data_IF_704561056878
#
_entry.id   IF_704561056878
#
_cell.length_a   1.000
_cell.length_b   1.000
_cell.length_c   1.000
_cell.angle_alpha   90.00
_cell.angle_beta   90.00
_cell.angle_gamma   90.00
#
_symmetry.space_group_name_H-M   'P 1'
#
loop_
_entity.id
_entity.type
_entity.pdbx_description
1 polymer ?
#
# COMPACT_ATOMS: atom_id res chain seq x y z
N UNK A 1 11.40 14.56 30.00
CA UNK A 1 13.14 13.78 29.51
C UNK A 1 13.12 13.87 28.02
N UNK A 2 14.39 14.65 27.53
CA UNK A 2 14.36 14.25 26.11
C UNK A 2 15.55 13.45 25.70
N UNK A 3 15.37 12.47 24.59
CA UNK A 3 16.06 11.41 24.04
C UNK A 3 15.96 11.66 22.62
N UNK A 4 17.17 11.30 22.30
CA UNK A 4 17.95 11.22 20.95
C UNK A 4 18.59 9.94 20.65
N UNK A 5 17.55 9.41 19.32
CA UNK A 5 17.60 7.91 19.05
C UNK A 5 17.95 7.86 17.71
N UNK A 6 18.66 7.04 16.87
CA UNK A 6 18.49 6.50 15.78
C UNK A 6 17.77 5.01 15.43
N UNK A 7 17.53 4.52 16.85
CA UNK A 7 16.87 2.98 16.84
C UNK A 7 15.27 3.37 17.32
N UNK A 8 14.59 2.96 15.99
CA UNK A 8 13.10 2.68 16.36
C UNK A 8 12.53 1.92 17.45
N UNK A 9 13.61 1.31 17.84
CA UNK A 9 13.30 0.97 18.85
C UNK A 9 12.45 1.00 20.16
N UNK A 10 13.30 2.89 20.31
CA UNK A 10 12.75 3.80 21.03
C UNK A 10 11.32 4.59 21.17
N UNK A 11 11.03 3.98 20.10
CA UNK A 11 9.60 5.43 19.81
C UNK A 11 8.52 4.75 19.93
N UNK A 12 7.60 4.89 20.94
CA UNK A 12 6.14 4.25 21.07
C UNK A 12 4.87 5.48 21.03
N UNK A 13 4.57 5.15 19.53
CA UNK A 13 3.53 6.32 19.51
C UNK A 13 2.29 5.96 20.13
N UNK A 14 2.32 4.91 20.84
CA UNK A 14 1.19 4.62 21.77
C UNK A 14 0.97 5.59 22.96
N UNK A 15 1.87 6.47 23.48
CA UNK A 15 1.58 7.22 24.63
C UNK A 15 1.71 8.45 24.53
N UNK A 16 0.91 9.12 24.98
CA UNK A 16 0.14 10.44 25.08
C UNK A 16 1.08 11.45 24.95
N UNK A 17 2.54 10.93 25.89
CA UNK A 17 3.41 11.91 25.93
C UNK A 17 4.66 12.23 25.06
N UNK A 18 4.65 11.27 24.22
CA UNK A 18 5.85 11.35 22.75
C UNK A 18 5.83 11.54 21.95
N UNK A 19 6.34 13.10 21.83
CA UNK A 19 6.39 14.19 20.74
C UNK A 19 7.86 13.43 20.02
N UNK A 20 7.36 13.73 18.84
CA UNK A 20 8.60 12.92 17.57
C UNK A 20 8.93 14.08 16.94
N UNK A 21 10.30 14.18 17.00
CA UNK A 21 10.84 15.75 16.26
C UNK A 21 11.99 15.03 15.17
N UNK A 22 11.82 14.95 13.97
CA UNK A 22 13.01 14.61 13.37
C UNK A 22 13.80 15.62 12.85
N UNK A 23 15.37 15.19 12.98
CA UNK A 23 16.62 16.24 12.74
C UNK A 23 17.24 15.58 11.52
N UNK A 24 17.21 17.02 10.48
CA UNK A 24 17.36 16.55 9.17
C UNK A 24 18.24 17.02 8.75
N UNK A 25 19.77 17.13 8.48
CA UNK A 25 20.38 17.56 8.04
C UNK A 25 20.68 17.43 6.04
N UNK A 26 19.80 18.64 5.15
CA UNK A 26 19.77 18.91 3.71
C UNK A 26 20.98 19.75 3.13
N UNK A 27 21.69 19.50 2.51
CA UNK A 27 22.58 20.56 2.30
C UNK A 27 23.58 21.56 3.03
N UNK A 28 23.80 20.70 3.99
CA UNK A 28 24.60 21.74 4.94
C UNK A 28 23.45 22.18 5.79
N UNK A 29 22.18 22.41 5.54
CA UNK A 29 20.95 23.42 6.87
C UNK A 29 20.46 22.05 7.24
N UNK A 30 20.37 22.30 8.44
CA UNK A 30 19.92 21.51 9.80
C UNK A 30 18.68 22.32 9.58
N UNK A 31 17.40 21.17 9.58
CA UNK A 31 15.64 21.18 9.44
C UNK A 31 15.51 20.50 10.57
N UNK A 32 14.62 21.32 11.70
CA UNK A 32 13.84 20.07 12.48
C UNK A 32 12.46 20.13 12.19
N UNK A 33 11.93 18.91 12.15
CA UNK A 33 10.32 18.86 11.48
C UNK A 33 9.71 18.47 12.73
N UNK A 34 8.87 18.22 13.20
CA UNK A 34 7.77 17.68 14.13
C UNK A 34 6.65 16.81 13.58
N UNK A 35 7.69 15.51 13.39
CA UNK A 35 6.94 14.37 12.80
C UNK A 35 5.58 13.29 13.37
N UNK A 36 5.58 13.98 14.78
CA UNK A 36 4.36 13.35 15.33
C UNK A 36 4.08 14.08 16.59
N UNK A 37 3.01 14.65 16.91
CA UNK A 37 2.37 14.78 18.25
C UNK A 37 1.14 14.77 18.45
N UNK A 38 0.57 14.02 19.56
CA UNK A 38 -0.47 13.35 20.38
C UNK A 38 -1.65 14.42 20.05
N UNK A 39 -1.54 15.43 20.50
CA UNK A 39 -2.58 16.66 20.14
C UNK A 39 -3.21 17.14 19.25
N UNK A 40 -2.16 16.72 17.82
CA UNK A 40 -2.36 17.03 16.59
C UNK A 40 -3.69 15.80 16.22
N UNK A 41 -3.17 14.45 16.79
CA UNK A 41 -3.59 13.57 16.26
C UNK A 41 -4.61 12.69 16.99
N UNK A 42 -5.75 12.86 16.65
CA UNK A 42 -7.30 12.31 16.95
C UNK A 42 -7.31 11.31 17.09
N UNK A 43 -6.25 10.40 17.97
CA UNK A 43 -6.40 9.15 18.23
C UNK A 43 -7.62 8.47 19.00
N UNK A 44 -8.30 7.78 18.72
CA UNK A 44 -9.48 7.00 19.41
C UNK A 44 -8.93 6.22 20.25
N UNK A 45 -9.82 5.51 20.85
CA UNK A 45 -9.34 4.35 21.89
C UNK A 45 -8.66 2.95 20.96
N UNK A 46 -9.72 2.88 19.56
CA UNK A 46 -9.53 1.70 19.29
C UNK A 46 -8.19 1.77 18.50
N UNK A 47 -7.77 3.01 17.55
CA UNK A 47 -6.65 3.35 17.06
C UNK A 47 -5.32 3.17 18.24
N UNK A 48 -5.49 3.71 19.23
CA UNK A 48 -4.44 3.54 20.37
C UNK A 48 -4.02 2.43 20.70
N UNK A 49 -5.16 1.14 20.57
CA UNK A 49 -4.84 -0.22 20.79
C UNK A 49 -4.51 -0.72 19.99
N UNK A 50 -4.98 -0.18 18.58
CA UNK A 50 -3.92 -1.23 17.08
C UNK A 50 -2.82 -0.47 17.05
N UNK A 51 -2.44 0.85 17.44
CA UNK A 51 -0.76 1.16 17.51
C UNK A 51 -0.07 0.37 18.76
N UNK A 52 -0.33 -0.15 19.71
CA UNK A 52 -0.10 -0.95 21.01
C UNK A 52 0.09 -2.21 20.18
N UNK A 53 -0.78 -2.78 19.56
CA UNK A 53 -0.69 -4.28 19.03
C UNK A 53 0.63 -4.32 17.57
N UNK A 54 0.44 -2.97 16.73
CA UNK A 54 1.34 -2.57 15.76
C UNK A 54 3.10 -2.72 16.21
N UNK A 55 3.11 -1.95 16.91
CA UNK A 55 4.10 -1.38 17.77
C UNK A 55 4.84 -2.76 18.10
N UNK A 56 3.73 -3.87 19.00
CA UNK A 56 4.41 -5.08 19.24
C UNK A 56 5.03 -6.20 18.35
N UNK A 57 4.06 -5.88 17.35
CA UNK A 57 4.29 -6.87 15.82
C UNK A 57 5.10 -6.67 14.91
N UNK A 58 5.31 -5.38 14.59
CA UNK A 58 6.32 -4.52 13.59
C UNK A 58 6.56 -3.90 14.21
N UNK A 59 8.13 -3.87 14.92
CA UNK A 59 9.29 -2.87 15.57
C UNK A 59 9.55 -1.81 14.62
N UNK A 60 9.58 -2.33 13.26
CA UNK A 60 9.89 -1.96 12.17
C UNK A 60 8.88 -0.29 11.70
N UNK A 61 7.61 -0.77 12.06
CA UNK A 61 6.52 0.47 12.12
C UNK A 61 7.51 1.87 12.22
N UNK A 62 8.00 1.90 13.34
CA UNK A 62 8.64 3.40 13.95
C UNK A 62 9.79 3.88 12.92
N UNK A 63 9.93 3.21 11.52
CA UNK A 63 11.09 3.30 10.95
C UNK A 63 11.14 4.44 10.28
N UNK A 64 9.44 4.59 10.00
CA UNK A 64 8.55 5.73 9.18
C UNK A 64 9.63 6.83 9.53
N UNK A 65 9.52 7.20 11.08
CA UNK A 65 9.87 8.65 11.40
C UNK A 65 11.48 8.92 11.46
N UNK A 66 12.27 7.75 10.49
CA UNK A 66 13.79 8.33 10.79
C UNK A 66 14.14 8.37 9.13
N UNK A 67 13.15 8.41 8.09
CA UNK A 67 12.78 8.91 6.64
C UNK A 67 12.94 7.94 5.69
N UNK A 68 13.13 7.96 4.63
CA UNK A 68 13.19 7.20 3.48
C UNK A 68 11.93 7.26 2.53
N UNK A 69 11.41 6.23 1.64
CA UNK A 69 10.60 5.95 1.17
C UNK A 69 9.84 5.44 1.68
N UNK A 70 8.50 5.78 2.06
CA UNK A 70 7.56 4.23 2.67
C UNK A 70 6.20 4.38 1.66
N UNK A 71 6.31 2.76 1.78
CA UNK A 71 5.05 2.05 0.84
C UNK A 71 4.00 1.79 1.58
N UNK A 72 3.11 1.55 1.91
CA UNK A 72 1.70 0.68 2.43
C UNK A 72 1.11 -0.02 2.09
N UNK A 73 1.11 -1.29 2.41
CA UNK A 73 0.47 -2.46 1.66
C UNK A 73 -0.57 -2.70 2.33
N UNK A 74 -1.47 -3.82 1.82
CA UNK A 74 -2.77 -4.28 2.71
C UNK A 74 -2.32 -5.78 3.49
N UNK A 75 -1.63 -6.10 2.65
CA UNK A 75 -1.73 -7.63 3.11
C UNK A 75 -0.17 -8.15 2.74
N UNK A 76 0.81 -9.52 2.84
CA UNK A 76 1.61 -10.22 3.26
C UNK A 76 1.99 -10.41 1.56
N UNK A 77 1.17 -10.76 0.80
CA UNK A 77 1.18 -11.02 -0.67
C UNK A 77 2.58 -9.81 -0.98
N UNK A 78 2.17 -8.54 -1.02
CA UNK A 78 2.86 -7.41 -1.76
C UNK A 78 4.02 -7.27 -0.90
N UNK A 79 4.04 -7.19 0.43
CA UNK A 79 5.16 -7.09 1.46
C UNK A 79 6.29 -7.86 1.01
N UNK A 80 6.15 -9.29 0.46
CA UNK A 80 6.62 -10.25 0.89
C UNK A 80 7.42 -9.86 -1.20
N UNK A 81 6.41 -10.14 -1.81
CA UNK A 81 6.91 -10.18 -3.62
C UNK A 81 7.78 -8.66 -3.49
N UNK A 82 7.51 -7.22 -2.58
CA UNK A 82 8.44 -6.42 -2.89
C UNK A 82 9.63 -6.68 -2.22
N UNK A 83 9.66 -7.04 -1.06
CA UNK A 83 10.87 -7.36 -0.03
C UNK A 83 11.41 -8.42 -1.17
N UNK A 84 11.09 -9.48 -1.89
CA UNK A 84 12.20 -10.14 -2.71
C UNK A 84 12.90 -9.24 -3.72
N UNK A 85 11.70 -8.72 -4.12
CA UNK A 85 12.62 -7.68 -5.71
C UNK A 85 13.52 -6.39 -4.85
N UNK A 86 13.66 -5.91 -3.63
CA UNK A 86 14.42 -5.30 -3.02
C UNK A 86 15.57 -6.22 -2.95
N UNK A 87 15.66 -7.58 -2.21
CA UNK A 87 16.43 -8.32 -2.37
C UNK A 87 17.69 -8.16 -3.19
N UNK A 88 16.73 -8.56 -4.43
CA UNK A 88 18.17 -9.12 -5.58
C UNK A 88 18.53 -7.57 -6.18
N UNK A 89 18.15 -6.09 -5.82
CA UNK A 89 19.28 -5.17 -6.15
C UNK A 89 18.99 -4.53 -4.85
N UNK A 90 20.04 -4.65 -3.92
CA UNK A 90 19.89 -4.17 -2.83
C UNK A 90 20.91 -2.60 -2.87
N UNK A 91 21.45 -2.24 -4.13
CA UNK A 91 21.75 -1.30 -4.42
C UNK A 91 20.68 0.18 -4.70
N UNK A 92 19.85 -0.51 -5.52
CA UNK A 92 18.44 0.79 -5.84
C UNK A 92 17.40 0.94 -4.65
N UNK A 93 17.12 0.11 -3.77
CA UNK A 93 16.25 0.16 -3.05
C UNK A 93 16.68 0.12 -1.77
N UNK A 94 17.60 0.92 -1.52
CA UNK A 94 17.81 1.42 -0.37
C UNK A 94 16.74 2.53 0.30
N UNK A 95 17.12 2.90 1.58
CA UNK A 95 16.09 3.84 2.12
C UNK A 95 14.61 3.40 1.85
N UNK A 96 14.47 2.14 1.75
CA UNK A 96 12.83 1.87 1.01
C UNK A 96 12.33 0.75 2.49
N UNK A 97 11.10 1.65 2.80
CA UNK A 97 10.54 1.11 3.92
C UNK A 97 9.24 0.65 3.80
N UNK A 98 8.56 -0.88 3.82
CA UNK A 98 7.29 -1.49 3.53
C UNK A 98 6.63 -1.45 4.35
N UNK A 99 5.60 -1.07 4.73
CA UNK A 99 4.39 -1.13 5.94
C UNK A 99 3.86 -1.99 6.14
N UNK A 100 2.85 -3.25 6.19
CA UNK A 100 1.90 -3.67 6.40
C UNK A 100 0.61 -2.93 7.84
N UNK A 101 -0.27 -2.09 7.15
CA UNK A 101 -0.76 -1.60 8.09
C UNK A 101 -1.81 -0.48 7.35
N UNK A 102 -2.77 -0.82 8.41
CA UNK A 102 -4.46 0.16 8.49
C UNK A 102 -3.92 1.78 7.78
N UNK A 103 -4.32 2.40 7.35
CA UNK A 103 -3.93 3.58 6.78
C UNK A 103 -4.46 4.77 7.70
N UNK A 104 -5.49 4.38 8.41
CA UNK A 104 -6.00 5.23 9.44
C UNK A 104 -4.78 5.77 10.60
N UNK A 105 -4.02 5.08 10.67
CA UNK A 105 -2.65 5.56 11.62
C UNK A 105 -1.54 5.98 10.85
N UNK A 106 -1.71 6.27 9.33
CA UNK A 106 -0.34 6.93 8.74
C UNK A 106 -0.56 8.29 7.93
N UNK A 107 -1.94 9.54 8.52
CA UNK A 107 -2.14 10.86 8.03
C UNK A 107 -1.39 11.29 9.53
N UNK A 108 -1.49 10.63 10.40
CA UNK A 108 -0.33 10.88 11.39
C UNK A 108 0.87 11.11 11.37
N UNK A 109 1.90 10.81 10.08
CA UNK A 109 3.08 10.41 9.80
C UNK A 109 3.53 11.53 8.91
N UNK A 110 3.93 12.74 9.06
CA UNK A 110 4.64 13.26 8.15
C UNK A 110 5.79 13.36 6.98
N UNK A 111 5.30 12.89 5.60
CA UNK A 111 5.88 14.02 4.50
C UNK A 111 5.14 13.45 3.13
N UNK A 112 6.05 12.08 2.97
CA UNK A 112 5.47 11.51 1.30
C UNK A 112 5.80 9.86 1.86
N UNK A 113 4.40 9.26 1.31
CA UNK A 113 4.40 7.53 1.24
C UNK A 113 3.15 7.11 -0.12
N UNK A 114 3.28 6.27 -0.21
CA UNK A 114 2.30 5.81 -1.70
C UNK A 114 1.47 4.34 -0.97
N UNK A 115 0.33 4.43 -0.67
CA UNK A 115 -0.44 3.22 0.07
C UNK A 115 -0.50 2.29 -1.75
N UNK A 116 -0.67 1.36 -1.15
CA UNK A 116 -0.98 0.11 -2.41
C UNK A 116 -2.09 -1.13 -1.78
N UNK A 117 -3.09 -1.35 -2.42
CA UNK A 117 -4.25 -1.77 -1.36
C UNK A 117 -4.77 -2.49 -2.90
N UNK A 118 -5.71 -3.62 -2.29
CA UNK A 118 -6.60 -4.55 -3.49
C UNK A 118 -8.31 -3.42 -4.01
N UNK A 119 -8.16 -3.29 -4.73
CA UNK A 119 -9.73 -2.48 -5.49
C UNK A 119 -10.85 -3.23 -4.89
N UNK A 120 -10.76 -4.93 -5.16
CA UNK A 120 -11.77 -5.05 -4.97
C UNK A 120 -12.83 -5.15 -6.47
N UNK A 121 -13.97 -5.97 -6.40
CA UNK A 121 -14.90 -5.45 -6.51
C UNK A 121 -15.95 -4.50 -5.72
N UNK A 122 -17.23 -3.83 -6.42
CA UNK A 122 -18.35 -3.28 -5.78
C UNK A 122 -19.41 -4.51 -5.31
N UNK A 123 -19.20 -5.33 -5.84
CA UNK A 123 -20.45 -6.13 -5.79
C UNK A 123 -19.74 -7.59 -5.38
N UNK A 124 -20.21 -8.60 -5.15
CA UNK A 124 -19.90 -9.97 -4.72
C UNK A 124 -20.83 -11.37 -4.63
N UNK A 125 -20.65 -12.28 -5.49
CA UNK A 125 -21.68 -13.40 -5.24
C UNK A 125 -21.61 -13.81 -4.00
N UNK A 126 -22.83 -14.03 -3.35
CA UNK A 126 -23.15 -14.55 -1.95
C UNK A 126 -24.52 -15.74 -1.77
N UNK A 127 -24.36 -16.64 -1.80
CA UNK A 127 -25.33 -18.00 -2.19
C UNK A 127 -26.05 -17.92 -3.63
N UNK A 128 -25.89 -17.75 -4.80
CA UNK A 128 -26.37 -17.00 -5.90
C UNK A 128 -26.77 -15.42 -5.87
N UNK A 129 -27.09 -15.00 -4.97
CA UNK A 129 -27.17 -13.27 -4.82
C UNK A 129 -26.13 -12.05 -5.09
N UNK A 130 -26.02 -11.42 -5.67
CA UNK A 130 -25.45 -10.09 -5.96
C UNK A 130 -25.21 -9.35 -4.90
N UNK A 131 -24.34 -9.34 -4.00
CA UNK A 131 -24.25 -8.34 -2.54
C UNK A 131 -23.33 -7.23 -3.03
N UNK A 132 -23.68 -6.32 -2.28
CA UNK A 132 -22.70 -5.23 -1.91
C UNK A 132 -21.58 -6.08 -1.17
N UNK A 133 -20.22 -6.00 -1.72
CA UNK A 133 -19.23 -6.81 -1.21
C UNK A 133 -18.41 -5.69 -0.19
N UNK A 134 -18.49 -6.63 1.34
CA UNK A 134 -17.94 -5.86 2.37
C UNK A 134 -16.38 -5.41 1.78
N UNK A 135 -15.47 -6.24 0.94
CA UNK A 135 -14.53 -5.86 1.28
C UNK A 135 -13.85 -4.27 0.68
N UNK A 136 -14.99 -4.20 -0.75
CA UNK A 136 -14.90 -2.70 -1.01
C UNK A 136 -15.08 -1.64 -0.22
N UNK A 137 -15.66 -1.77 1.00
CA UNK A 137 -16.07 -0.73 2.21
C UNK A 137 -14.42 -0.36 2.52
N UNK A 138 -13.74 -0.96 2.37
CA UNK A 138 -12.10 -0.88 3.04
C UNK A 138 -11.24 0.64 2.07
N UNK A 139 -11.71 0.55 0.70
CA UNK A 139 -11.49 1.61 -0.12
C UNK A 139 -12.08 3.53 0.47
N UNK A 140 -13.26 3.02 0.76
CA UNK A 140 -13.99 4.09 1.45
C UNK A 140 -12.96 4.84 2.73
N UNK A 141 -12.51 3.76 4.02
CA UNK A 141 -11.66 4.02 4.58
C UNK A 141 -10.45 4.50 4.29
N UNK A 142 -10.07 4.11 3.31
CA UNK A 142 -8.50 4.29 2.58
C UNK A 142 -8.58 5.88 2.18
N UNK A 143 -9.71 5.83 2.00
CA UNK A 143 -9.70 7.20 0.94
C UNK A 143 -9.96 8.42 1.87
N UNK A 144 -10.87 8.18 3.17
CA UNK A 144 -11.16 9.61 3.79
C UNK A 144 -10.12 9.52 5.11
N UNK A 145 -9.25 8.51 5.33
CA UNK A 145 -8.03 9.15 5.61
C UNK A 145 -7.13 9.34 5.06
N UNK A 146 -6.92 9.19 3.53
CA UNK A 146 -5.96 9.84 3.20
C UNK A 146 -6.62 11.19 3.03
N UNK A 147 -7.47 11.73 2.66
CA UNK A 147 -8.37 13.16 3.10
C UNK A 147 -7.53 14.00 3.84
N UNK A 148 -7.62 13.12 5.37
CA UNK A 148 -7.73 13.76 6.43
C UNK A 148 -6.11 14.22 6.79
N UNK A 149 -5.10 14.07 5.30
CA UNK A 149 -3.49 14.47 5.67
C UNK A 149 -3.27 15.79 5.39
N UNK A 150 -1.84 15.84 6.16
CA UNK A 150 -1.39 17.77 5.56
C UNK A 150 -1.19 17.77 4.72
N UNK A 151 -1.78 19.33 4.10
CA UNK A 151 -1.79 19.70 2.53
C UNK A 151 -0.31 19.41 1.80
N UNK A 152 0.99 19.34 3.07
CA UNK A 152 2.73 19.11 2.65
C UNK A 152 2.64 18.00 2.33
N UNK A 153 1.42 16.89 2.64
CA UNK A 153 2.25 15.46 2.43
C UNK A 153 1.93 15.23 0.89
N UNK A 154 3.11 14.42 -0.25
CA UNK A 154 2.99 14.04 -1.18
C UNK A 154 2.45 12.38 -1.17
N UNK A 155 1.22 12.10 -1.34
CA UNK A 155 0.64 10.54 -1.37
C UNK A 155 0.16 10.11 -2.93
N UNK A 156 0.87 9.12 -3.18
CA UNK A 156 0.14 8.28 -4.15
C UNK A 156 -1.22 7.30 -3.62
N UNK A 157 -1.17 6.83 -4.35
CA UNK A 157 -3.18 5.93 -3.73
C UNK A 157 -3.09 5.14 -5.25
N UNK A 158 -2.62 4.10 -5.53
CA UNK A 158 -2.67 2.70 -6.16
C UNK A 158 -3.92 1.67 -5.34
N UNK A 159 -4.16 1.48 -6.24
CA UNK A 159 -5.58 0.31 -5.85
C UNK A 159 -4.76 -0.77 -7.00
N UNK A 160 -4.83 -2.26 -6.91
CA UNK A 160 -4.86 -3.47 -7.27
C UNK A 160 -5.90 -3.82 -7.99
N UNK A 161 -6.21 -3.93 -9.15
CA UNK A 161 -7.12 -4.39 -9.90
C UNK A 161 -7.76 -5.60 -9.24
N UNK A 162 -8.56 -5.94 -8.83
CA UNK A 162 -9.27 -6.84 -8.19
C UNK A 162 -8.43 -6.97 -6.87
N UNK A 163 -7.43 -8.25 -7.23
CA UNK A 163 -6.43 -8.28 -6.25
C UNK A 163 -5.01 -8.60 -6.52
N UNK A 164 -3.85 -8.39 -5.87
CA UNK A 164 -2.55 -8.20 -5.95
C UNK A 164 -2.42 -9.29 -6.98
N UNK A 165 -2.83 -10.54 -6.52
CA UNK A 165 -2.11 -12.07 -7.47
C UNK A 165 -2.80 -11.61 -8.98
N UNK A 166 -4.63 -11.67 -8.83
CA UNK A 166 -4.80 -11.24 -9.97
C UNK A 166 -4.38 -10.46 -10.98
N UNK A 167 -3.95 -8.56 -10.36
CA UNK A 167 -3.13 -8.34 -11.31
C UNK A 167 -2.07 -7.79 -11.56
N UNK A 168 -0.98 -8.92 -10.70
CA UNK A 168 0.33 -9.12 -11.49
C UNK A 168 0.71 -10.44 -11.90
N UNK A 169 -0.22 -11.29 -11.73
CA UNK A 169 0.50 -12.77 -12.09
C UNK A 169 -1.03 -13.23 -12.74
N UNK A 170 -1.96 -13.12 -12.99
CA UNK A 170 -3.26 -13.55 -13.67
C UNK A 170 -4.06 -14.57 -12.91
N UNK A 171 -3.47 -14.58 -11.71
CA UNK A 171 -4.08 -16.08 -10.87
C UNK A 171 -4.98 -15.88 -9.84
N UNK A 172 -5.84 -16.14 -9.14
CA UNK A 172 -6.79 -15.94 -7.87
C UNK A 172 -6.00 -17.52 -7.24
N UNK A 173 -4.91 -16.97 -6.29
CA UNK A 173 -4.44 -17.98 -5.75
C UNK A 173 -5.20 -18.16 -4.25
N UNK A 174 -6.10 -19.32 -4.01
CA UNK A 174 -6.80 -19.48 -2.70
C UNK A 174 -5.74 -19.68 -1.59
N UNK A 175 -4.82 -19.98 -1.61
CA UNK A 175 -3.71 -20.51 -0.15
C UNK A 175 -2.83 -20.26 -0.58
N UNK A 176 -1.78 -20.10 0.73
CA UNK A 176 -0.21 -19.84 0.10
C UNK A 176 0.46 -18.92 -0.19
N UNK A 177 -0.56 -17.73 -0.68
CA UNK A 177 -0.72 -16.33 -1.23
C UNK A 177 1.47 -15.91 -1.17
N UNK A 178 1.86 -15.34 -0.35
CA UNK A 178 2.78 -14.87 0.53
C UNK A 178 3.97 -15.93 -0.10
N UNK A 179 4.33 -16.64 -0.31
CA UNK A 179 5.42 -18.06 -0.71
C UNK A 179 4.84 -18.43 -2.46
N UNK A 180 3.36 -18.14 -2.95
CA UNK A 180 3.10 -18.32 -4.31
C UNK A 180 3.75 -17.11 -5.26
N UNK A 181 3.76 -15.74 -4.51
CA UNK A 181 4.28 -14.77 -5.41
C UNK A 181 5.66 -14.92 -5.12
N UNK A 182 6.70 -14.96 -4.43
CA UNK A 182 8.12 -15.66 -4.68
C UNK A 182 8.28 -16.47 -5.89
N UNK A 183 7.42 -17.39 -5.59
CA UNK A 183 7.76 -18.66 -6.79
C UNK A 183 7.41 -17.97 -8.16
N UNK A 184 6.06 -17.25 -8.28
CA UNK A 184 5.70 -16.32 -9.81
C UNK A 184 7.01 -15.41 -10.05
N UNK A 185 7.70 -14.83 -9.34
CA UNK A 185 8.75 -13.77 -9.36
C UNK A 185 9.57 -14.69 -9.52
N UNK A 186 9.84 -15.59 -9.53
CA UNK A 186 11.09 -16.97 -9.45
C UNK A 186 11.29 -17.41 -10.61
N UNK A 187 10.37 -17.38 -11.46
CA UNK A 187 10.48 -18.30 -12.76
C UNK A 187 9.98 -17.99 -14.03
N UNK A 188 9.78 -16.39 -13.75
CA UNK A 188 8.77 -15.63 -14.94
C UNK A 188 9.35 -14.01 -14.62
N UNK A 189 9.81 -13.45 -15.51
CA UNK A 189 10.69 -12.18 -15.52
C UNK A 189 9.75 -11.41 -16.38
N UNK A 190 9.03 -11.83 -16.42
CA UNK A 190 7.65 -10.76 -17.13
C UNK A 190 6.72 -9.98 -15.93
N UNK A 191 6.77 -11.43 -14.96
CA UNK A 191 5.65 -11.13 -14.07
C UNK A 191 6.65 -10.30 -12.77
N UNK A 192 8.32 -10.55 -12.99
CA UNK A 192 9.17 -9.99 -12.16
C UNK A 192 9.21 -8.35 -12.55
N UNK A 193 9.43 -8.08 -13.71
CA UNK A 193 9.40 -6.40 -14.19
C UNK A 193 8.02 -5.89 -14.12
N UNK A 194 6.87 -6.42 -14.15
CA UNK A 194 5.73 -5.94 -13.93
C UNK A 194 5.66 -5.48 -12.59
N UNK A 195 6.16 -6.35 -11.53
CA UNK A 195 5.91 -6.09 -10.05
C UNK A 195 7.00 -4.87 -9.51
N UNK A 196 7.95 -5.05 -10.30
CA UNK A 196 9.63 -4.08 -10.30
C UNK A 196 8.79 -2.82 -10.81
N UNK A 197 7.84 -2.67 -12.14
CA UNK A 197 7.62 -1.11 -12.54
C UNK A 197 6.76 -0.74 -11.33
N UNK A 198 5.67 -2.02 -10.82
CA UNK A 198 4.70 -1.17 -9.25
C UNK A 198 5.71 -0.34 -8.43
N UNK A 199 6.33 -1.81 -7.87
CA UNK A 199 7.49 -0.75 -6.59
C UNK A 199 7.85 0.51 -7.23
N UNK A 200 8.77 0.42 -8.03
CA UNK A 200 9.23 1.53 -8.81
C UNK A 200 8.58 2.70 -8.80
N UNK A 201 7.21 2.58 -9.45
CA UNK A 201 5.68 3.74 -9.53
C UNK A 201 5.73 3.91 -8.09
N UNK A 202 5.59 3.22 -7.00
CA UNK A 202 5.32 3.21 -5.94
C UNK A 202 6.15 4.35 -5.08
N UNK A 203 7.40 4.62 -5.80
CA UNK A 203 8.54 5.22 -4.97
C UNK A 203 9.03 6.13 -5.48
N UNK A 204 8.43 6.34 -6.86
CA UNK A 204 8.58 7.99 -8.20
C UNK A 204 6.98 8.40 -8.60
N UNK A 205 6.60 9.28 -7.85
CA UNK A 205 5.56 9.74 -8.28
C UNK A 205 5.25 10.24 -9.88
N UNK A 206 6.64 10.41 -10.75
CA UNK A 206 6.36 10.47 -11.91
C UNK A 206 6.66 9.71 -12.79
N UNK A 207 6.62 8.12 -12.17
CA UNK A 207 6.63 6.53 -13.50
C UNK A 207 5.58 6.59 -13.15
N UNK A 208 4.98 6.27 -14.25
CA UNK A 208 3.73 5.58 -15.05
C UNK A 208 3.43 3.83 -14.24
N UNK A 209 2.60 3.93 -13.43
CA UNK A 209 2.14 2.26 -12.54
C UNK A 209 1.87 1.24 -13.86
N UNK A 210 2.17 0.19 -13.79
CA UNK A 210 2.04 -0.59 -14.64
C UNK A 210 0.38 -1.19 -14.81
N UNK A 211 -0.01 -2.31 -15.82
CA UNK A 211 -1.41 -2.52 -15.54
C UNK A 211 -1.34 -3.17 -14.71
N UNK A 212 -2.87 -3.04 -14.61
CA UNK A 212 -4.07 -3.62 -13.14
C UNK A 212 -3.17 -2.53 -11.81
N UNK A 213 -2.28 -1.75 -12.02
CA UNK A 213 -2.25 -0.75 -10.93
C UNK A 213 -3.44 0.42 -11.47
N UNK A 214 -4.11 0.64 -10.63
CA UNK A 214 -5.23 2.00 -10.78
C UNK A 214 -4.62 2.99 -10.13
N UNK A 215 -4.42 4.02 -10.35
CA UNK A 215 -4.14 5.52 -9.57
C UNK A 215 -5.44 6.00 -9.59
N UNK A 216 -5.85 6.79 -8.33
CA UNK A 216 -7.08 7.42 -8.23
C UNK A 216 -7.12 7.90 -7.46
N UNK A 217 -8.83 9.45 -7.51
CA UNK A 217 -8.50 10.32 -6.30
C UNK A 217 -9.87 10.47 -5.95
N UNK A 218 -10.92 9.41 -6.05
CA UNK A 218 -12.38 9.34 -5.26
C UNK A 218 -12.66 8.48 -5.98
N UNK A 219 -13.63 7.54 -4.82
CA UNK A 219 -14.23 6.36 -4.80
C UNK A 219 -15.25 6.42 -6.48
N UNK A 220 -16.00 7.55 -7.11
CA UNK A 220 -16.57 7.12 -8.03
C UNK A 220 -15.83 7.01 -9.11
N UNK A 221 -14.38 7.63 -8.95
CA UNK A 221 -13.37 7.23 -10.52
C UNK A 221 -12.76 5.60 -9.92
N UNK A 222 -12.89 5.32 -8.73
CA UNK A 222 -12.30 4.04 -8.66
C UNK A 222 -13.28 2.81 -9.40
N UNK A 223 -14.38 3.34 -8.82
CA UNK A 223 -15.52 2.58 -9.55
C UNK A 223 -15.92 2.17 -11.00
N UNK A 224 -15.85 3.77 -11.54
CA UNK A 224 -15.77 3.79 -12.76
C UNK A 224 -14.17 2.64 -13.61
N UNK A 225 -13.10 2.92 -13.02
CA UNK A 225 -11.72 2.22 -13.73
C UNK A 225 -12.23 0.62 -13.53
N UNK A 226 -12.54 -0.10 -12.09
CA UNK A 226 -13.00 -1.42 -12.11
C UNK A 226 -14.46 -1.82 -12.99
N UNK A 227 -15.44 -1.29 -13.26
CA UNK A 227 -16.15 -1.51 -14.03
C UNK A 227 -15.64 -1.73 -15.56
N UNK A 228 -15.25 -0.35 -15.77
CA UNK A 228 -14.30 -0.81 -17.93
C UNK A 228 -13.59 -1.28 -17.61
N UNK A 229 -12.49 -2.11 -16.47
CA UNK A 229 -11.74 -3.22 -16.95
C UNK A 229 -12.83 -4.63 -16.86
N UNK A 230 -13.79 -5.02 -15.80
CA UNK A 230 -15.40 -5.93 -15.91
C UNK A 230 -15.62 -5.88 -17.50
N UNK A 231 -16.14 -4.64 -18.25
CA UNK A 231 -16.26 -4.75 -19.50
C UNK A 231 -15.42 -5.31 -20.56
N UNK A 232 -13.99 -4.93 -20.33
CA UNK A 232 -13.24 -5.42 -21.07
C UNK A 232 -12.56 -6.74 -20.76
N UNK A 233 -12.83 -7.33 -19.96
CA UNK A 233 -12.83 -8.68 -19.70
C UNK A 233 -14.37 -9.82 -19.80
N UNK A 234 -15.14 -9.64 -20.00
CA UNK A 234 -16.33 -9.86 -20.83
C UNK A 234 -16.33 -9.71 -22.11
N UNK A 235 -15.75 -8.90 -23.09
CA UNK A 235 -15.87 -8.33 -24.64
C UNK A 235 -14.24 -10.12 -24.56
N UNK A 236 -13.62 -9.65 -24.25
CA UNK A 236 -12.49 -10.48 -24.83
C UNK A 236 -13.09 -11.72 -24.90
N UNK A 237 -13.67 -12.54 -23.72
CA UNK A 237 -14.27 -13.77 -23.42
C UNK A 237 -15.16 -13.92 -24.34
N UNK A 238 -16.18 -13.06 -24.56
CA UNK A 238 -17.12 -12.91 -25.91
C UNK A 238 -16.11 -13.30 -27.14
N UNK A 239 -15.32 -12.82 -27.51
CA UNK A 239 -14.26 -12.89 -28.83
C UNK A 239 -13.64 -14.15 -28.88
N UNK A 240 -13.22 -14.99 -27.56
CA UNK A 240 -12.50 -16.68 -27.80
C UNK A 240 -13.65 -17.15 -28.27
N UNK A 241 -14.47 -17.68 -27.00
CA UNK A 241 -15.97 -17.92 -27.68
C UNK A 241 -16.17 -18.26 -29.38
N UNK A 242 -16.40 -17.21 -30.20
CA UNK A 242 -16.73 -16.87 -31.22
C UNK A 242 -15.40 -17.66 -32.13
N UNK A 243 -14.49 -17.87 -31.79
CA UNK A 243 -13.13 -18.08 -32.61
C UNK A 243 -13.14 -20.08 -32.37
N UNK A 244 -13.27 -20.68 -31.31
CA UNK A 244 -14.12 -22.00 -31.03
C UNK A 244 -15.07 -22.83 -31.65
N UNK A 245 -15.73 -21.66 -32.44
CA UNK A 245 -16.78 -22.65 -32.43
C UNK A 245 -17.11 -22.51 -34.04
N UNK A 246 -16.17 -21.76 -34.68
CA UNK A 246 -15.78 -22.06 -36.28
C UNK A 246 -14.12 -22.57 -36.64
N UNK A 247 -13.65 -23.55 -36.44
CA UNK A 247 -13.12 -25.01 -36.92
C UNK A 247 -13.81 -26.16 -36.85
#
# INVERSE_FOLDING_TARGET
MIVTTHSPAFIDVSRDNTTIIRVEQINGQISGTTVFRPERVKLDDEDRSLLKLMNIFDPYVAEFFFGGRCIIVEGDTEYTAFKHIMATKPGIYKDVHIIRALVKILNHFGSRYSVLHDSDTPTTLRKGKTIKNPAWAHNEKIYAAIQDRPHTSNVRLLASLGNFEKAYFGEEVGSEKPYNAIIHLQHNEQRFEKVEQLLDALLDHSKVPPEGALEWTSIAQLEEMVAAQASKELVAAGTEVTIDEVF
#
